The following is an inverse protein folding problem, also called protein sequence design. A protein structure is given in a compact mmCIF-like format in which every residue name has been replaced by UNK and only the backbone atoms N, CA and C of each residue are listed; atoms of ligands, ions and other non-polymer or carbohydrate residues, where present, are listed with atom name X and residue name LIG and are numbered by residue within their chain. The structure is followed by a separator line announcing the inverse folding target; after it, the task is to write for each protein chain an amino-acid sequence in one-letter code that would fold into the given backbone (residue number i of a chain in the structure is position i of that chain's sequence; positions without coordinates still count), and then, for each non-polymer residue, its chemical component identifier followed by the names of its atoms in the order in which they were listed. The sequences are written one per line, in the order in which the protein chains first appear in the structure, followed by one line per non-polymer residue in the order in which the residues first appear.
data_IF_327313959653
#
_entry.id   IF_327313959653
#
_cell.length_a   1.000
_cell.length_b   1.000
_cell.length_c   1.000
_cell.angle_alpha   90.00
_cell.angle_beta   90.00
_cell.angle_gamma   90.00
#
_symmetry.space_group_name_H-M   'P 1'
#
loop_
_entity.id
_entity.type
_entity.pdbx_description
1 polymer ?
#
# COMPACT_ATOMS: atom_id res chain seq x y z
N UNK A 1 -0.77 -17.68 -25.65
CA UNK A 1 0.14 -16.75 -26.01
C UNK A 1 0.68 -15.76 -24.66
N UNK A 2 0.37 -15.20 -23.92
CA UNK A 2 0.88 -14.84 -22.95
C UNK A 2 1.57 -15.49 -21.15
N UNK A 3 1.14 -16.85 -21.29
CA UNK A 3 2.24 -17.69 -20.44
C UNK A 3 3.33 -18.32 -21.56
N UNK A 4 3.33 -17.87 -22.72
CA UNK A 4 4.34 -18.77 -23.61
C UNK A 4 5.65 -17.70 -23.42
N UNK A 5 4.95 -15.94 -23.67
CA UNK A 5 5.76 -14.36 -23.42
C UNK A 5 6.51 -14.53 -22.21
N UNK A 6 5.94 -15.23 -21.07
CA UNK A 6 6.28 -15.05 -20.42
C UNK A 6 7.50 -16.09 -19.61
N UNK A 7 7.66 -17.20 -19.91
CA UNK A 7 8.88 -18.28 -20.48
C UNK A 7 9.44 -17.71 -21.30
N UNK A 8 9.51 -17.09 -22.21
CA UNK A 8 10.65 -16.54 -23.00
C UNK A 8 11.25 -15.55 -22.36
N UNK A 9 10.11 -14.26 -21.60
CA UNK A 9 10.76 -13.41 -20.86
C UNK A 9 11.94 -14.15 -19.49
N UNK A 10 11.46 -15.16 -18.75
CA UNK A 10 12.15 -15.93 -17.98
C UNK A 10 13.68 -16.42 -18.40
N UNK A 11 13.84 -16.97 -19.55
CA UNK A 11 14.61 -18.08 -20.02
C UNK A 11 15.83 -16.50 -20.40
N UNK A 12 15.16 -15.24 -21.23
CA UNK A 12 15.91 -14.13 -21.73
C UNK A 12 16.80 -13.92 -20.02
N UNK A 13 16.24 -13.25 -19.30
CA UNK A 13 16.36 -13.05 -17.60
C UNK A 13 17.36 -14.27 -17.45
N UNK A 14 17.35 -15.46 -17.37
CA UNK A 14 18.16 -16.79 -17.16
C UNK A 14 19.41 -16.65 -17.94
N UNK A 15 19.61 -16.25 -19.50
CA UNK A 15 20.86 -16.22 -20.13
C UNK A 15 21.43 -15.08 -19.46
N UNK A 16 20.55 -13.60 -19.46
CA UNK A 16 21.27 -12.38 -19.25
C UNK A 16 22.06 -12.56 -18.53
N UNK A 17 21.66 -13.46 -17.08
CA UNK A 17 22.15 -13.62 -15.65
C UNK A 17 23.65 -13.80 -16.01
N UNK A 18 23.22 -15.37 -16.85
CA UNK A 18 24.66 -16.27 -17.37
C UNK A 18 25.72 -15.85 -17.52
N UNK A 19 25.26 -14.76 -18.35
CA UNK A 19 26.19 -14.16 -19.38
C UNK A 19 27.25 -12.94 -18.82
N UNK A 20 26.18 -12.38 -17.71
CA UNK A 20 26.94 -11.40 -17.00
C UNK A 20 27.94 -11.93 -16.16
N UNK A 21 26.79 -12.92 -15.70
CA UNK A 21 28.40 -14.13 -14.72
C UNK A 21 29.55 -14.57 -15.03
N UNK A 22 29.43 -14.94 -16.46
CA UNK A 22 30.61 -15.62 -17.25
C UNK A 22 31.50 -14.39 -17.81
N UNK A 23 31.03 -13.51 -17.97
CA UNK A 23 31.83 -12.02 -18.33
C UNK A 23 32.49 -11.09 -16.64
N UNK A 24 31.90 -11.31 -15.59
CA UNK A 24 32.50 -11.01 -14.36
C UNK A 24 33.83 -12.07 -14.33
N UNK A 25 33.24 -13.42 -14.03
CA UNK A 25 34.60 -14.55 -14.05
C UNK A 25 35.61 -14.18 -15.09
N UNK A 26 35.51 -14.07 -16.44
CA UNK A 26 36.47 -13.92 -17.46
C UNK A 26 37.32 -12.75 -17.19
N UNK A 27 36.47 -11.34 -16.60
CA UNK A 27 37.26 -10.57 -16.02
C UNK A 27 38.33 -10.81 -14.89
N UNK A 28 37.72 -11.38 -14.03
CA UNK A 28 38.07 -11.85 -12.77
C UNK A 28 39.66 -12.49 -13.04
N UNK A 29 39.41 -13.41 -13.65
CA UNK A 29 40.73 -14.30 -14.32
C UNK A 29 41.97 -13.51 -14.56
N UNK A 30 41.57 -12.60 -15.29
CA UNK A 30 42.16 -11.95 -16.41
C UNK A 30 43.09 -10.93 -15.67
N UNK A 31 41.98 -9.98 -14.31
CA UNK A 31 42.74 -9.45 -13.69
C UNK A 31 43.69 -10.32 -12.46
N UNK A 32 43.47 -11.72 -11.84
CA UNK A 32 44.52 -12.55 -11.59
C UNK A 32 45.42 -12.45 -12.50
N UNK A 33 45.32 -12.95 -13.87
CA UNK A 33 46.94 -13.23 -14.48
C UNK A 33 47.49 -11.92 -14.71
N UNK A 34 47.13 -10.89 -14.74
CA UNK A 34 48.27 -9.74 -15.23
C UNK A 34 48.45 -9.51 -13.75
N UNK A 35 47.88 -9.32 -12.38
CA UNK A 35 48.46 -9.41 -10.81
C UNK A 35 49.82 -10.55 -10.93
N UNK A 36 49.26 -11.54 -11.22
CA UNK A 36 50.76 -12.66 -11.09
C UNK A 36 51.61 -12.61 -12.13
N UNK A 37 51.20 -11.56 -13.18
CA UNK A 37 52.58 -11.08 -13.84
C UNK A 37 53.23 -10.17 -13.79
N UNK A 38 52.45 -9.40 -13.30
CA UNK A 38 53.10 -7.96 -12.44
C UNK A 38 54.00 -8.20 -11.01
N UNK A 39 53.70 -9.25 -10.12
CA UNK A 39 54.33 -9.86 -9.37
C UNK A 39 55.80 -10.41 -9.89
N UNK A 40 55.81 -11.45 -10.78
CA UNK A 40 56.40 -11.84 -11.07
C UNK A 40 57.95 -11.03 -11.92
N UNK A 41 56.93 -9.92 -12.40
CA UNK A 41 58.01 -8.59 -12.67
C UNK A 41 57.96 -7.74 -11.85
N UNK A 42 58.17 -7.81 -10.66
CA UNK A 42 58.35 -6.91 -9.98
C UNK A 42 58.04 -5.63 -9.96
N UNK A 43 56.55 -5.51 -10.67
CA UNK A 43 56.15 -4.20 -11.20
C UNK A 43 55.15 -3.71 -10.39
N UNK A 44 55.37 -2.81 -9.24
CA UNK A 44 54.88 -2.01 -8.03
C UNK A 44 53.91 -1.27 -8.55
N UNK A 45 54.25 -0.72 -9.75
CA UNK A 45 53.56 0.27 -10.47
C UNK A 45 51.83 -0.08 -10.69
N UNK A 46 52.47 -1.08 -11.68
CA UNK A 46 50.99 -1.79 -12.14
C UNK A 46 50.20 -2.58 -11.09
N UNK A 47 50.88 -3.32 -9.89
CA UNK A 47 50.04 -3.81 -8.83
C UNK A 47 49.34 -2.89 -8.25
N UNK A 48 49.97 -1.79 -8.02
CA UNK A 48 49.42 -0.40 -7.16
C UNK A 48 48.31 0.28 -8.29
N UNK A 49 48.06 -0.14 -9.91
CA UNK A 49 47.17 0.46 -10.14
C UNK A 49 45.57 -0.27 -10.54
N UNK A 50 46.14 -2.07 -10.45
CA UNK A 50 45.39 -2.92 -10.50
C UNK A 50 44.40 -3.07 -9.25
N UNK A 51 45.29 -2.51 -8.05
CA UNK A 51 44.73 -2.12 -6.63
C UNK A 51 43.84 -1.19 -6.67
N UNK A 52 44.04 -0.35 -7.25
CA UNK A 52 43.23 0.75 -7.10
C UNK A 52 42.11 0.88 -8.09
N UNK A 53 42.01 0.60 -9.44
CA UNK A 53 41.14 0.01 -9.90
C UNK A 53 40.29 -0.96 -9.49
N UNK A 54 40.45 -1.90 -9.13
CA UNK A 54 39.33 -2.72 -7.95
C UNK A 54 39.24 -2.51 -6.80
N UNK A 55 39.38 -1.70 -6.21
CA UNK A 55 38.85 -1.03 -5.16
C UNK A 55 38.10 0.33 -5.27
N UNK A 56 37.95 0.77 -6.47
CA UNK A 56 37.27 1.93 -7.28
C UNK A 56 35.86 1.09 -7.89
N UNK A 57 35.85 0.06 -8.19
CA UNK A 57 34.97 -1.21 -8.90
C UNK A 57 33.87 -1.50 -7.69
N UNK A 58 34.72 -1.84 -6.42
CA UNK A 58 34.19 -2.58 -5.65
C UNK A 58 33.20 -1.52 -4.59
N UNK A 59 33.94 0.08 -4.80
CA UNK A 59 33.26 0.97 -4.02
C UNK A 59 31.84 1.48 -4.77
N UNK A 60 31.82 1.37 -5.82
CA UNK A 60 31.08 1.69 -6.98
C UNK A 60 30.06 0.56 -7.28
N UNK A 61 30.42 -0.82 -6.99
CA UNK A 61 29.31 -1.60 -6.60
C UNK A 61 28.17 -1.67 -5.52
N UNK A 62 29.36 -1.41 -4.57
CA UNK A 62 28.38 -1.38 -2.95
C UNK A 62 27.94 -0.18 -3.09
N UNK A 63 27.96 1.14 -3.79
CA UNK A 63 27.60 2.14 -4.06
C UNK A 63 26.13 2.19 -4.38
N UNK A 64 26.08 1.30 -5.72
CA UNK A 64 24.94 1.40 -6.55
C UNK A 64 23.59 0.28 -5.78
N UNK A 65 24.15 -0.81 -5.22
CA UNK A 65 23.66 -2.28 -4.32
C UNK A 65 22.91 -1.42 -3.12
N UNK A 66 23.89 -0.44 -2.72
CA UNK A 66 23.25 0.46 -1.58
C UNK A 66 21.73 0.95 -1.98
N UNK A 67 21.90 1.57 -3.27
CA UNK A 67 20.54 2.47 -3.41
C UNK A 67 20.37 1.65 -4.05
N UNK A 68 20.30 0.66 -4.58
CA UNK A 68 19.37 -0.26 -4.85
C UNK A 68 18.43 -0.81 -3.92
N UNK A 69 19.18 -1.21 -2.79
CA UNK A 69 18.35 -1.88 -2.04
C UNK A 69 17.55 -0.25 -0.94
N UNK A 70 17.92 0.59 -0.96
CA UNK A 70 17.09 1.88 -0.46
C UNK A 70 15.74 1.72 -1.12
N UNK A 71 15.91 1.73 -2.52
CA UNK A 71 14.49 2.23 -3.67
C UNK A 71 14.15 0.86 -3.36
N UNK A 72 14.72 -0.43 -3.18
CA UNK A 72 13.44 -1.83 -3.42
C UNK A 72 12.61 -1.45 -1.91
N UNK A 73 13.55 -0.97 -0.52
CA UNK A 73 12.82 -0.76 0.88
C UNK A 73 11.49 0.31 0.66
N UNK A 74 12.51 1.10 0.28
CA UNK A 74 11.17 1.85 -0.17
C UNK A 74 9.63 2.04 -0.84
N UNK A 75 10.14 1.15 -1.60
CA UNK A 75 9.08 0.78 -2.54
C UNK A 75 8.37 -0.69 -1.71
N UNK A 76 8.73 -1.40 -1.24
CA UNK A 76 8.16 -2.17 -0.31
C UNK A 76 7.20 -1.75 0.74
N UNK A 77 8.20 -0.87 1.63
CA UNK A 77 6.80 -0.14 2.82
C UNK A 77 6.07 0.84 1.79
N UNK A 78 6.22 1.18 0.54
CA UNK A 78 4.83 2.22 0.05
C UNK A 78 4.20 1.38 -0.38
N UNK A 79 4.16 0.15 -0.78
CA UNK A 79 3.27 -1.03 -1.38
C UNK A 79 2.51 -1.30 -0.24
N UNK A 80 3.46 -2.40 0.92
CA UNK A 80 2.65 -2.20 2.08
C UNK A 80 2.04 -1.10 3.09
N UNK A 81 2.31 -0.30 2.53
CA UNK A 81 1.20 0.91 3.19
C UNK A 81 -0.27 0.99 2.64
N UNK A 82 0.09 1.01 1.40
CA UNK A 82 -1.27 1.49 -0.07
C UNK A 82 -1.92 0.13 0.49
N UNK A 83 -1.29 -1.40 0.55
CA UNK A 83 -2.36 -2.26 0.92
C UNK A 83 -2.96 -2.34 2.12
N UNK A 84 -2.37 -1.85 3.00
CA UNK A 84 -3.01 -1.85 4.35
C UNK A 84 -3.54 -0.61 4.76
N UNK A 85 -3.64 0.58 4.16
CA UNK A 85 -4.37 1.53 4.31
C UNK A 85 -5.65 1.14 3.36
N UNK A 86 -5.77 0.18 2.21
CA UNK A 86 -6.74 -0.36 1.77
C UNK A 86 -7.88 -0.68 2.08
N UNK A 87 -7.10 -1.95 2.59
CA UNK A 87 -7.84 -3.09 3.96
C UNK A 87 -8.47 -2.15 4.45
N UNK A 88 -7.83 -1.50 5.87
CA UNK A 88 -8.41 -0.64 6.66
C UNK A 88 -10.17 0.62 5.97
N UNK A 89 -9.50 1.09 4.76
CA UNK A 89 -10.59 1.53 4.07
C UNK A 89 -11.95 0.82 3.98
N UNK A 90 -11.84 -0.57 3.55
CA UNK A 90 -13.33 -1.18 3.68
C UNK A 90 -13.33 -1.07 5.06
N UNK A 91 -13.09 -0.85 6.19
CA UNK A 91 -13.75 -0.83 7.30
C UNK A 91 -14.90 -0.03 7.49
N UNK A 92 -14.32 1.09 6.93
CA UNK A 92 -15.71 2.25 6.50
C UNK A 92 -16.85 1.84 5.23
N UNK A 93 -17.00 0.80 5.44
CA UNK A 93 -18.24 0.66 4.03
C UNK A 93 -18.01 1.39 2.80
N UNK A 94 -17.80 1.58 2.21
CA UNK A 94 -17.40 2.32 1.11
C UNK A 94 -18.88 1.93 0.13
N UNK A 95 -18.88 3.18 -1.05
CA UNK A 95 -20.11 3.24 -1.57
C UNK A 95 -19.79 2.39 -2.99
N UNK A 96 -18.57 2.39 -2.89
CA UNK A 96 -17.74 1.93 -4.72
C UNK A 96 -16.31 1.85 -4.11
N UNK A 97 -15.59 0.86 -5.39
CA UNK A 97 -14.30 0.94 -5.16
C UNK A 97 -13.75 2.38 -5.61
N UNK A 98 -14.79 3.92 -6.14
CA UNK A 98 -13.80 4.83 -6.09
C UNK A 98 -13.68 5.48 -5.05
N UNK A 99 -14.67 5.09 -4.39
CA UNK A 99 -15.07 5.71 -2.85
C UNK A 99 -13.96 4.99 -2.05
N UNK A 100 -13.38 3.66 -2.09
CA UNK A 100 -12.17 3.17 -1.73
C UNK A 100 -11.36 3.39 -1.66
N UNK A 101 -11.23 4.13 -2.90
CA UNK A 101 -9.89 4.73 -3.66
C UNK A 101 -9.71 5.98 -3.04
N UNK A 102 -10.58 7.20 -2.90
CA UNK A 102 -10.52 8.05 -1.99
C UNK A 102 -10.40 8.06 -0.48
N UNK A 103 -11.02 7.41 0.37
CA UNK A 103 -10.70 6.85 1.40
C UNK A 103 -9.32 6.62 1.56
N UNK A 104 -8.85 5.38 1.38
CA UNK A 104 -7.43 4.87 1.03
C UNK A 104 -6.31 6.14 0.79
N UNK A 105 -7.01 7.18 -0.28
CA UNK A 105 -5.73 8.27 -0.29
C UNK A 105 -5.46 9.05 1.22
N UNK A 106 -6.84 9.34 1.53
CA UNK A 106 -7.17 10.17 2.79
C UNK A 106 -6.29 9.45 4.02
N UNK A 107 -6.52 8.30 3.96
CA UNK A 107 -6.13 7.97 5.24
C UNK A 107 -4.37 7.39 4.82
N UNK A 108 -4.01 7.07 4.14
CA UNK A 108 -2.61 7.50 3.49
C UNK A 108 -1.65 8.74 4.17
N UNK A 109 -2.69 9.79 3.99
CA UNK A 109 -2.15 11.13 4.23
C UNK A 109 -2.02 10.81 5.50
N UNK A 110 -2.60 10.29 6.57
CA UNK A 110 -2.86 10.57 8.08
C UNK A 110 -2.30 9.49 9.07
N UNK A 111 -1.67 8.52 8.12
CA UNK A 111 -0.81 7.06 8.17
C UNK A 111 0.36 6.87 7.71
N UNK A 112 1.11 6.07 8.76
CA UNK A 112 2.75 6.07 8.19
C UNK A 112 2.80 4.26 8.80
N UNK A 113 3.81 3.32 8.12
CA UNK A 113 4.24 1.86 8.89
C UNK A 113 5.46 2.84 9.48
N UNK A 114 5.37 1.71 10.85
CA UNK A 114 6.62 1.71 11.77
C UNK A 114 7.01 0.53 12.08
N UNK A 115 7.65 0.09 11.52
CA UNK A 115 8.02 -1.40 10.89
C UNK A 115 6.83 -2.09 10.46
N UNK A 116 6.16 -3.04 10.87
CA UNK A 116 4.95 -3.43 10.78
C UNK A 116 3.72 -3.02 11.36
N UNK A 117 3.51 -2.47 11.78
CA UNK A 117 2.25 -1.28 12.08
C UNK A 117 2.44 -0.10 11.72
N UNK A 118 0.84 -0.17 11.20
CA UNK A 118 0.17 1.10 10.63
C UNK A 118 0.05 2.22 12.18
N UNK A 119 0.57 3.21 11.94
CA UNK A 119 0.40 4.03 12.83
C UNK A 119 0.09 5.42 12.55
N UNK A 120 -1.44 6.51 13.14
CA UNK A 120 -1.55 7.38 12.83
C UNK A 120 -0.82 8.98 13.39
N UNK A 121 -0.74 9.23 12.00
CA UNK A 121 -0.61 10.92 12.50
C UNK A 121 -1.22 12.15 12.21
N UNK A 122 -0.43 13.22 13.28
CA UNK A 122 -1.66 14.59 13.21
C UNK A 122 -1.69 15.50 12.54
N UNK A 123 -2.24 16.42 11.75
CA UNK A 123 -2.24 16.97 11.04
C UNK A 123 -0.81 17.83 10.68
N UNK A 124 0.16 17.64 11.21
CA UNK A 124 1.48 17.93 10.92
C UNK A 124 2.45 17.04 10.37
N UNK A 125 2.02 15.84 10.37
CA UNK A 125 2.44 14.61 9.77
C UNK A 125 3.41 13.86 11.13
N UNK A 126 3.66 14.31 12.04
CA UNK A 126 3.78 13.52 13.21
C UNK A 126 3.16 12.54 14.16
N UNK A 127 4.18 11.61 14.29
CA UNK A 127 3.25 10.60 15.00
C UNK A 127 2.45 10.79 16.10
N UNK A 128 1.15 10.07 16.45
CA UNK A 128 0.62 10.37 17.36
C UNK A 128 0.30 8.63 18.24
N UNK A 129 -0.45 9.27 19.70
CA UNK A 129 -0.82 7.99 20.37
C UNK A 129 -1.73 7.74 19.94
N UNK A 130 -2.77 8.01 18.75
CA UNK A 130 -3.76 7.50 18.73
C UNK A 130 -4.08 6.75 17.92
N UNK A 131 -5.08 5.85 18.35
CA UNK A 131 -5.28 4.58 17.79
C UNK A 131 -6.11 4.60 16.45
N UNK A 132 -5.96 3.91 15.14
CA UNK A 132 -6.55 3.54 14.46
C UNK A 132 -8.48 3.76 14.23
N UNK A 133 -8.92 3.03 15.45
CA UNK A 133 -10.49 3.40 15.45
C UNK A 133 -10.44 4.82 15.83
N UNK A 134 -10.16 5.49 16.73
CA UNK A 134 -9.59 7.04 17.23
C UNK A 134 -9.56 7.43 15.79
N UNK A 135 -8.57 7.45 14.85
CA UNK A 135 -8.74 7.56 13.87
C UNK A 135 -10.35 7.79 12.96
N UNK A 136 -10.57 6.55 12.76
CA UNK A 136 -11.81 6.24 12.09
C UNK A 136 -12.92 7.12 12.73
N UNK A 137 -13.14 7.19 13.97
CA UNK A 137 -13.85 7.95 14.52
C UNK A 137 -13.99 9.70 14.45
N UNK A 138 -12.93 9.82 14.75
CA UNK A 138 -12.52 11.05 14.13
C UNK A 138 -13.03 11.62 12.57
N UNK A 139 -12.67 11.05 11.95
CA UNK A 139 -12.81 11.52 10.04
C UNK A 139 -14.71 10.34 10.07
N UNK A 140 -14.87 9.74 10.74
CA UNK A 140 -16.60 9.43 10.18
C UNK A 140 -17.02 10.76 10.51
N UNK A 141 -16.96 11.37 12.15
CA UNK A 141 -17.45 12.39 12.90
C UNK A 141 -17.30 13.65 11.75
N UNK A 142 -16.43 14.35 11.11
CA UNK A 142 -16.35 15.06 10.56
C UNK A 142 -17.13 15.28 9.66
N UNK A 143 -18.01 14.25 9.10
CA UNK A 143 -19.00 14.71 7.76
C UNK A 143 -18.03 14.97 6.42
N UNK A 144 -16.59 14.64 6.42
CA UNK A 144 -16.00 14.73 5.48
C UNK A 144 -15.82 13.54 4.06
N UNK A 145 -16.22 12.21 4.91
CA UNK A 145 -16.54 11.45 4.04
C UNK A 145 -17.81 10.89 3.97
N UNK A 146 -18.90 11.51 4.24
CA UNK A 146 -20.35 10.79 4.40
C UNK A 146 -20.96 10.56 2.72
N UNK A 147 -20.41 11.16 2.41
CA UNK A 147 -20.66 11.05 0.59
C UNK A 147 -20.07 9.59 0.26
N UNK A 148 -18.76 9.25 0.66
CA UNK A 148 -18.56 7.81 0.37
C UNK A 148 -18.58 6.87 0.98
N UNK A 149 -19.15 6.73 2.24
CA UNK A 149 -19.60 5.83 3.01
C UNK A 149 -20.82 5.47 2.92
N UNK A 150 -21.38 3.97 3.20
CA UNK A 150 -22.80 3.43 2.98
C UNK A 150 -23.23 4.29 4.31
N UNK A 151 -24.19 5.43 4.65
CA UNK A 151 -24.87 5.68 5.71
C UNK A 151 -25.20 4.35 6.37
N UNK A 152 -24.99 4.41 7.74
CA UNK A 152 -25.80 3.20 8.56
C UNK A 152 -27.16 3.59 8.06
N UNK A 153 -27.81 2.53 7.23
CA UNK A 153 -29.48 2.52 7.49
C UNK A 153 -29.53 2.58 8.43
N UNK A 154 -30.04 3.88 9.21
CA UNK A 154 -30.70 3.94 10.61
C UNK A 154 -32.44 3.43 9.77
N UNK A 155 -32.52 1.96 10.58
CA UNK A 155 -33.61 1.68 9.77
C UNK A 155 -34.76 2.94 10.21
N UNK A 156 -35.25 4.07 9.47
CA UNK A 156 -36.26 4.84 9.65
C UNK A 156 -37.39 3.96 9.45
N UNK A 157 -37.83 3.08 10.71
CA UNK A 157 -38.84 2.28 10.63
C UNK A 157 -39.53 3.46 11.79
N UNK A 158 -40.70 4.18 11.25
CA UNK A 158 -41.57 4.52 12.37
C UNK A 158 -41.03 5.98 12.72
N UNK A 159 -41.12 7.05 11.68
CA UNK A 159 -41.86 7.96 12.09
C UNK A 159 -43.29 8.40 11.70
N UNK A 160 -43.79 7.33 12.01
CA UNK A 160 -45.50 7.79 12.26
C UNK A 160 -45.46 7.44 13.76
N UNK A 161 -45.53 9.06 14.37
CA UNK A 161 -45.79 9.08 15.32
C UNK A 161 -47.18 9.22 15.81
N UNK A 162 -47.66 8.23 16.07
CA UNK A 162 -49.07 7.49 16.36
C UNK A 162 -49.08 7.47 17.84
N UNK A 163 -49.96 8.84 18.23
CA UNK A 163 -50.03 9.16 19.41
C UNK A 163 -50.70 8.10 19.74
N UNK A 164 -50.30 6.92 20.64
CA UNK A 164 -50.92 5.77 21.07
C UNK A 164 -51.85 6.45 22.44
N UNK A 165 -52.77 6.93 22.16
CA UNK A 165 -54.49 6.96 23.23
C UNK A 165 -54.57 5.80 23.41
N UNK A 166 -54.42 5.42 24.69
CA UNK A 166 -54.77 3.99 24.87
C UNK A 166 -55.99 3.16 25.22
N UNK A 167 -56.99 3.97 24.02
CA UNK A 167 -58.27 3.34 24.07
C UNK A 167 -59.54 3.42 22.69
N UNK A 168 -58.29 2.78 21.73
CA UNK A 168 -58.87 3.01 20.58
C UNK A 168 -58.60 1.49 19.93
N UNK A 169 -59.69 0.19 20.03
CA UNK A 169 -59.17 -0.97 19.36
C UNK A 169 -58.51 -0.44 17.79
N UNK A 170 -57.74 -0.80 17.20
CA UNK A 170 -57.35 -0.96 15.91
C UNK A 170 -58.37 -1.12 14.74
N UNK A 171 -58.95 -0.20 13.91
CA UNK A 171 -59.85 -0.16 12.90
C UNK A 171 -59.36 -0.60 12.22
N UNK A 172 -59.58 -1.53 11.02
CA UNK A 172 -58.89 -1.46 10.17
C UNK A 172 -59.41 -0.44 8.76
N UNK A 173 -58.30 -0.64 8.02
CA UNK A 173 -58.58 0.89 6.65
C UNK A 173 -59.88 0.30 6.08
N UNK A 174 -60.80 -0.86 6.11
CA UNK A 174 -62.23 -0.82 5.40
C UNK A 174 -62.94 -0.34 6.62
N UNK A 175 -63.12 -0.60 7.76
CA UNK A 175 -63.78 0.18 8.90
C UNK A 175 -63.30 1.99 8.96
N UNK A 176 -62.50 2.08 8.45
CA UNK A 176 -61.77 3.69 8.42
C UNK A 176 -62.74 4.28 7.01
N UNK A 177 -63.01 3.31 5.92
CA UNK A 177 -63.70 4.09 5.00
C UNK A 177 -64.92 3.70 5.21
N UNK A 178 -65.48 3.16 5.92
CA UNK A 178 -66.48 2.69 6.17
C UNK A 178 -67.37 3.73 7.24
N UNK A 179 -66.51 4.76 7.83
CA UNK A 179 -67.07 5.40 8.87
C UNK A 179 -67.01 6.99 8.62
N UNK A 180 -66.22 7.34 7.56
CA UNK A 180 -66.03 8.23 6.63
C UNK A 180 -66.89 8.21 6.01
N UNK A 181 -67.61 7.32 5.10
CA UNK A 181 -69.06 7.49 4.27
C UNK A 181 -70.29 7.70 5.01
N UNK A 182 -70.19 7.20 6.51
CA UNK A 182 -71.58 7.28 7.26
C UNK A 182 -71.37 8.94 7.66
N UNK A 183 -70.74 9.53 7.25
CA UNK A 183 -70.61 10.81 8.17
C UNK A 183 -71.22 12.35 6.93
N UNK A 184 -71.22 11.69 5.65
CA UNK A 184 -71.73 12.29 4.20
C UNK A 184 -73.36 12.03 4.33
#
# INVERSE_FOLDING_TARGET
EFAAIKAKNEELLGETKKAKQKAKDEAELLAKAQAEKAIKENDHEQLLTIEKSRSEKLAAENAATTTALKEAIEGFEKSTHQREVSNYGVSFNPVSAFALSDLAQRLAARTKMVGEDMRVLDKQGELTALSLDDLKSEISSSGEIAHLVKGNQSSGGDALGGSNSPNNPAMTSVQQIASGLAKL
#
